data_IF_423307520326
#
_entry.id   IF_423307520326
#
_cell.length_a   1.000
_cell.length_b   1.000
_cell.length_c   1.000
_cell.angle_alpha   90.00
_cell.angle_beta   90.00
_cell.angle_gamma   90.00
#
_symmetry.space_group_name_H-M   'P 1'
#
loop_
_entity.id
_entity.type
_entity.pdbx_description
1 polymer ?
#
# COMPACT_ATOMS: atom_id res chain seq x y z
N UNK A 1 -0.52 -23.86 8.55
CA UNK A 1 -0.71 -22.39 7.91
C UNK A 1 0.13 -21.29 8.71
N UNK A 2 0.76 -21.33 9.87
CA UNK A 2 1.26 -20.12 10.36
C UNK A 2 2.90 -20.18 9.78
N UNK A 3 3.28 -21.43 9.56
CA UNK A 3 4.54 -21.62 8.82
C UNK A 3 4.42 -21.19 7.42
N UNK A 4 3.78 -21.48 6.61
CA UNK A 4 3.24 -21.15 5.33
C UNK A 4 3.27 -19.42 5.00
N UNK A 5 2.62 -18.94 5.99
CA UNK A 5 2.87 -17.42 5.84
C UNK A 5 3.89 -16.86 5.95
N UNK A 6 4.48 -17.73 7.24
CA UNK A 6 6.22 -17.26 7.26
C UNK A 6 6.91 -17.01 6.71
N UNK A 7 6.68 -18.46 6.14
CA UNK A 7 7.91 -18.38 4.96
C UNK A 7 7.38 -17.65 3.65
N UNK A 8 6.35 -16.97 3.52
CA UNK A 8 6.49 -16.33 2.29
C UNK A 8 6.55 -14.72 2.93
N UNK A 9 5.93 -14.36 3.90
CA UNK A 9 6.84 -13.04 4.52
C UNK A 9 8.39 -13.07 4.67
N UNK A 10 9.02 -13.96 4.70
CA UNK A 10 10.81 -14.03 4.51
C UNK A 10 10.56 -13.94 2.89
N UNK A 11 9.95 -14.54 2.39
CA UNK A 11 10.36 -14.37 0.78
C UNK A 11 10.42 -13.16 0.47
N UNK A 12 9.01 -12.44 0.72
CA UNK A 12 8.64 -11.18 0.38
C UNK A 12 9.61 -9.97 1.08
N UNK A 13 10.21 -10.49 2.31
CA UNK A 13 11.05 -9.46 2.78
C UNK A 13 13.01 -9.79 2.29
N UNK A 14 13.12 -10.83 1.58
CA UNK A 14 14.07 -11.09 1.01
C UNK A 14 14.38 -10.14 -0.61
N UNK A 15 12.76 -10.21 -1.31
CA UNK A 15 12.88 -9.71 -2.16
C UNK A 15 13.15 -8.23 -2.01
N UNK A 16 12.27 -7.52 -1.44
CA UNK A 16 12.60 -6.06 -1.07
C UNK A 16 14.35 -5.85 -0.90
N UNK A 17 14.64 -6.58 0.39
CA UNK A 17 15.90 -6.68 -0.01
C UNK A 17 16.85 -6.23 -1.25
N UNK A 18 16.42 -7.22 -1.70
CA UNK A 18 17.20 -7.00 -3.06
C UNK A 18 16.43 -6.25 -4.66
N UNK A 19 15.74 -5.54 -3.99
CA UNK A 19 15.45 -4.70 -4.55
C UNK A 19 15.79 -3.13 -4.67
N UNK A 20 15.85 -3.15 -3.04
CA UNK A 20 16.42 -1.91 -2.54
C UNK A 20 17.97 -1.84 -2.44
N UNK A 21 18.32 -3.21 -2.87
CA UNK A 21 20.09 -3.28 -2.76
C UNK A 21 20.92 -3.12 -4.32
N UNK A 22 19.72 -2.84 -5.73
CA UNK A 22 19.97 -2.81 -7.01
C UNK A 22 20.23 -1.58 -7.35
N UNK A 23 20.49 -1.21 -8.43
CA UNK A 23 20.76 -0.15 -8.74
C UNK A 23 19.41 0.55 -9.64
N UNK A 24 18.25 0.86 -9.36
CA UNK A 24 17.55 1.26 -9.71
C UNK A 24 17.13 3.02 -9.26
N UNK A 25 16.57 3.79 -10.41
CA UNK A 25 15.66 4.88 -10.72
C UNK A 25 15.05 5.09 -9.03
N UNK A 26 14.47 6.02 -8.47
CA UNK A 26 13.37 6.24 -7.40
C UNK A 26 12.21 5.70 -8.31
N UNK A 27 11.45 6.10 -9.39
CA UNK A 27 10.37 5.63 -9.55
C UNK A 27 10.15 4.33 -10.09
N UNK A 28 11.56 3.68 -10.83
CA UNK A 28 11.17 2.23 -11.22
C UNK A 28 11.26 1.50 -10.18
N UNK A 29 12.32 2.11 -8.84
CA UNK A 29 12.42 1.20 -7.56
C UNK A 29 10.62 1.18 -6.92
N UNK A 30 10.21 2.19 -6.76
CA UNK A 30 8.91 2.54 -6.32
C UNK A 30 7.85 0.96 -7.28
N UNK A 31 7.91 0.98 -8.55
CA UNK A 31 6.82 0.51 -9.53
C UNK A 31 7.42 -1.39 -9.43
N UNK A 32 9.10 -1.27 -8.87
CA UNK A 32 9.06 -3.24 -8.96
C UNK A 32 8.82 -3.68 -7.38
N UNK A 33 8.63 -2.42 -6.05
CA UNK A 33 8.28 -3.01 -5.21
C UNK A 33 6.99 -3.06 -5.11
N UNK A 34 5.97 -2.38 -5.60
CA UNK A 34 4.54 -2.50 -5.91
C UNK A 34 4.00 -3.94 -6.59
N UNK A 35 4.87 -3.97 -7.58
CA UNK A 35 4.71 -5.06 -8.23
C UNK A 35 4.93 -6.72 -7.77
N UNK A 36 6.31 -6.58 -6.35
CA UNK A 36 6.61 -7.70 -5.57
C UNK A 36 5.66 -7.92 -4.89
N UNK A 37 5.43 -6.56 -3.99
CA UNK A 37 4.50 -6.87 -2.52
C UNK A 37 2.72 -7.58 -3.18
N UNK A 38 2.36 -7.16 -4.30
CA UNK A 38 1.14 -7.49 -4.68
C UNK A 38 1.18 -9.15 -5.45
N UNK A 39 1.90 -9.17 -6.32
CA UNK A 39 2.29 -10.68 -6.70
C UNK A 39 3.02 -11.62 -5.07
N UNK A 40 3.69 -11.30 -4.35
CA UNK A 40 4.15 -11.98 -2.68
C UNK A 40 2.93 -12.20 -1.87
N UNK A 41 1.90 -11.55 -1.61
CA UNK A 41 0.70 -11.87 -0.98
C UNK A 41 -1.10 -11.55 -1.56
N UNK A 42 -0.26 -11.92 -3.06
CA UNK A 42 -1.82 -12.40 -3.10
C UNK A 42 -2.55 -11.82 -4.00
N UNK A 43 -2.13 -10.49 -3.94
CA UNK A 43 -3.34 -9.36 -4.04
C UNK A 43 -3.43 -8.40 -5.99
N UNK A 44 -4.05 -8.31 -6.34
CA UNK A 44 -4.20 -7.94 -7.33
C UNK A 44 -3.78 -6.39 -7.98
N UNK A 45 -3.95 -5.81 -6.17
CA UNK A 45 -3.38 -4.19 -6.18
C UNK A 45 -2.97 -3.93 -4.60
N UNK A 46 -1.67 -3.16 -5.33
CA UNK A 46 -0.63 -2.64 -4.16
C UNK A 46 -0.01 -1.23 -4.75
N UNK A 47 -0.77 -0.41 -3.95
CA UNK A 47 -0.38 0.92 -4.32
C UNK A 47 0.44 1.40 -3.49
N UNK A 48 1.20 2.84 -3.53
CA UNK A 48 1.92 3.88 -3.21
C UNK A 48 1.52 5.69 -3.03
N UNK A 49 0.97 5.85 -2.34
CA UNK A 49 0.34 7.46 -1.94
C UNK A 49 1.87 8.02 -1.33
N UNK A 50 2.78 8.70 -1.81
CA UNK A 50 3.22 9.87 -0.69
C UNK A 50 2.40 11.16 -0.55
N UNK A 51 2.75 11.96 0.49
CA UNK A 51 3.07 13.39 0.32
C UNK A 51 3.30 13.92 -0.58
N UNK A 52 2.66 15.23 -1.34
CA UNK A 52 3.03 16.13 -2.22
C UNK A 52 3.26 17.08 -1.08
N UNK A 53 2.34 17.58 -0.26
CA UNK A 53 2.83 18.49 0.44
C UNK A 53 1.91 18.55 1.99
N UNK A 54 1.38 19.25 2.89
CA UNK A 54 1.13 19.17 4.29
C UNK A 54 -0.21 18.36 4.23
N UNK A 55 -1.22 17.96 3.35
CA UNK A 55 -2.33 17.75 3.14
C UNK A 55 -2.64 17.05 2.04
N UNK A 56 -1.88 16.69 1.22
CA UNK A 56 -1.89 15.99 -0.18
C UNK A 56 -1.39 14.83 -0.72
N UNK A 57 -2.19 13.75 -0.41
CA UNK A 57 -1.31 12.61 -1.25
C UNK A 57 -1.32 12.39 -2.52
N UNK A 58 -0.31 11.86 -3.20
CA UNK A 58 -0.50 11.63 -4.51
C UNK A 58 0.07 10.31 -4.54
N UNK A 59 -0.62 9.54 -5.54
CA UNK A 59 -0.53 7.94 -6.00
C UNK A 59 1.00 8.24 -6.70
N UNK A 60 1.89 7.35 -6.22
CA UNK A 60 2.97 7.52 -6.95
C UNK A 60 3.66 6.29 -7.27
N UNK A 61 2.93 5.24 -7.14
CA UNK A 61 3.12 4.28 -7.78
C UNK A 61 1.77 3.03 -7.77
N UNK A 62 1.93 1.87 -8.78
CA UNK A 62 0.69 1.13 -8.31
C UNK A 62 1.00 0.23 -9.20
N UNK A 63 0.37 -1.56 -8.87
CA UNK A 63 0.07 -2.71 -9.67
C UNK A 63 -0.86 -2.83 -9.22
N UNK A 64 -1.65 -2.59 -10.49
CA UNK A 64 -3.13 -3.26 -11.04
C UNK A 64 -3.97 -2.15 -10.67
N UNK A 65 -3.69 -1.18 -10.66
CA UNK A 65 -4.73 0.04 -10.75
C UNK A 65 -4.25 0.53 -12.12
N UNK A 66 -5.11 1.55 -12.99
CA UNK A 66 -4.72 2.36 -14.61
C UNK A 66 -3.31 3.11 -13.70
N UNK A 67 -2.23 2.54 -14.42
CA UNK A 67 -0.72 3.31 -14.73
C UNK A 67 -1.46 4.81 -15.09
N UNK A 68 -1.68 5.20 -15.97
CA UNK A 68 -2.26 7.00 -16.01
C UNK A 68 -2.70 7.76 -14.95
N UNK A 69 -3.37 7.02 -13.46
CA UNK A 69 -3.48 7.76 -12.64
C UNK A 69 -2.10 7.91 -11.81
N UNK A 70 -0.86 7.65 -11.88
CA UNK A 70 0.27 7.68 -11.35
C UNK A 70 0.60 9.26 -11.74
N UNK A 71 0.54 9.61 -10.33
CA UNK A 71 0.98 11.16 -10.36
C UNK A 71 -0.47 12.43 -10.93
N UNK A 72 -1.36 11.49 -10.82
CA UNK A 72 -2.43 12.57 -11.20
C UNK A 72 -3.63 12.23 -10.78
N UNK A 73 -3.74 11.17 -9.40
CA UNK A 73 -4.77 11.16 -8.25
C UNK A 73 -4.33 11.37 -7.56
N UNK A 74 -4.97 12.64 -6.97
CA UNK A 74 -4.83 12.92 -5.54
C UNK A 74 -5.71 13.00 -4.48
N UNK A 75 -5.50 13.03 -3.19
CA UNK A 75 -6.49 12.86 -2.25
C UNK A 75 -5.83 13.64 -0.95
N UNK A 76 -6.87 14.26 -0.34
CA UNK A 76 -7.07 14.89 0.99
C UNK A 76 -6.36 14.29 2.11
N UNK A 77 -5.51 14.49 2.85
CA UNK A 77 -5.66 14.08 4.46
C UNK A 77 -6.92 13.84 4.93
N UNK A 78 -7.49 12.70 5.70
CA UNK A 78 -8.91 12.44 6.16
C UNK A 78 -9.66 12.07 5.22
N UNK A 79 -9.43 11.92 3.70
CA UNK A 79 -10.05 11.85 2.87
C UNK A 79 -10.18 10.40 1.96
N UNK A 80 -11.28 9.69 2.29
CA UNK A 80 -11.66 7.94 2.06
C UNK A 80 -10.81 7.14 2.76
N UNK A 81 -10.28 6.10 2.16
CA UNK A 81 -9.63 4.88 3.44
C UNK A 81 -8.02 5.18 3.94
N UNK A 82 -7.06 5.59 2.49
CA UNK A 82 -6.18 5.89 2.35
C UNK A 82 -5.66 7.73 3.28
N UNK A 83 -6.44 8.33 2.72
CA UNK A 83 -6.83 9.55 3.69
C UNK A 83 -6.65 9.38 5.30
N UNK A 84 -7.40 8.20 5.52
CA UNK A 84 -7.69 8.64 6.92
C UNK A 84 -6.17 7.30 7.70
N UNK A 85 -5.91 6.62 7.01
CA UNK A 85 -4.66 6.02 7.04
C UNK A 85 -3.49 6.85 7.64
N UNK A 86 -3.37 7.81 6.66
CA UNK A 86 -2.37 8.95 6.82
C UNK A 86 -3.03 9.87 7.82
N UNK A 87 -4.14 10.01 8.23
CA UNK A 87 -4.49 11.51 9.11
C UNK A 87 -4.14 10.63 10.30
N UNK A 88 -4.69 9.50 10.72
CA UNK A 88 -4.36 9.04 12.24
C UNK A 88 -3.38 7.98 12.40
N UNK A 89 -2.37 7.91 11.81
CA UNK A 89 -1.41 7.02 11.46
C UNK A 89 -1.65 5.70 11.82
N UNK A 90 -2.50 5.27 11.42
CA UNK A 90 -3.14 3.81 11.73
C UNK A 90 -3.15 3.23 10.45
N UNK A 91 -3.38 1.66 11.08
CA UNK A 91 -3.30 0.96 10.11
C UNK A 91 -5.19 0.19 9.90
N UNK A 92 -5.49 0.46 8.54
CA UNK A 92 -7.09 -0.08 8.21
C UNK A 92 -7.31 -1.59 7.43
N UNK A 93 -7.51 -2.51 8.15
CA UNK A 93 -7.28 -3.97 7.62
C UNK A 93 -8.90 -4.10 7.71
N UNK A 94 -9.64 -4.38 6.03
CA UNK A 94 -10.65 -4.78 6.40
C UNK A 94 -11.46 -5.63 5.14
N UNK A 95 -12.12 -6.75 5.05
CA UNK A 95 -12.54 -7.31 3.76
C UNK A 95 -13.64 -6.68 3.39
N UNK A 96 -14.53 -5.77 3.61
CA UNK A 96 -15.39 -5.40 2.75
C UNK A 96 -15.28 -3.82 3.04
N UNK A 97 -14.13 -3.20 2.15
CA UNK A 97 -14.07 -1.87 1.98
C UNK A 97 -14.95 -0.35 1.56
N UNK A 98 -16.07 -1.19 0.16
CA UNK A 98 -17.13 -0.14 0.16
C UNK A 98 -18.16 -0.02 1.38
N UNK A 99 -17.91 -0.97 2.95
CA UNK A 99 -19.35 -0.32 3.96
C UNK A 99 -18.35 -0.24 4.80
N UNK A 100 -16.54 0.00 4.67
CA UNK A 100 -15.84 0.65 5.70
C UNK A 100 -16.39 1.95 6.08
N UNK A 101 -16.20 3.15 7.11
CA UNK A 101 -16.45 4.07 7.08
C UNK A 101 -15.29 5.35 6.79
N UNK A 102 -15.88 6.23 5.63
CA UNK A 102 -14.77 7.17 5.48
C UNK A 102 -14.36 6.50 3.84
N UNK A 103 -15.04 4.98 3.48
CA UNK A 103 -14.46 4.49 2.03
C UNK A 103 -15.01 5.78 0.58
N UNK A 104 -14.39 6.11 -0.13
CA UNK A 104 -14.38 6.97 -1.01
C UNK A 104 -13.99 6.06 -2.67
N UNK A 105 -14.72 6.29 -3.30
CA UNK A 105 -14.56 5.64 -4.79
C UNK A 105 -13.69 6.83 -5.75
N UNK A 106 -12.96 6.26 -6.08
CA UNK A 106 -12.34 7.06 -7.43
C UNK A 106 -11.47 6.69 -9.18
N UNK A 107 -12.63 6.86 -9.51
CA UNK A 107 -12.85 5.96 -10.87
C UNK A 107 -12.13 6.15 -11.95
N UNK A 108 -10.93 7.21 -11.85
CA UNK A 108 -9.45 7.88 -12.51
C UNK A 108 -9.00 6.90 -11.92
N UNK A 109 -8.93 5.97 -10.91
CA UNK A 109 -7.47 5.05 -11.27
C UNK A 109 -7.83 3.60 -11.90
N UNK A 110 -9.11 3.55 -12.45
CA UNK A 110 -9.72 2.35 -13.23
C UNK A 110 -10.32 1.17 -12.09
N UNK A 111 -10.55 1.98 -10.84
CA UNK A 111 -10.60 0.89 -9.84
C UNK A 111 -12.00 0.35 -9.84
N UNK A 112 -11.70 -0.85 -9.70
CA UNK A 112 -12.98 -1.84 -9.25
C UNK A 112 -13.32 -1.88 -8.17
N UNK A 113 -14.58 -1.86 -7.44
CA UNK A 113 -14.74 -1.92 -6.25
C UNK A 113 -14.41 -3.59 -5.66
N UNK A 114 -12.58 -3.15 -5.05
CA UNK A 114 -12.45 -4.31 -4.29
C UNK A 114 -12.80 -4.40 -2.50
N UNK A 115 -13.01 -5.42 -2.51
CA UNK A 115 -13.43 -6.05 -1.33
C UNK A 115 -12.69 -6.02 -0.19
N UNK A 116 -11.57 -6.58 -0.06
CA UNK A 116 -10.38 -5.99 0.70
C UNK A 116 -9.44 -5.00 1.21
N UNK A 117 -9.27 -4.15 1.78
CA UNK A 117 -8.29 -3.26 2.13
C UNK A 117 -7.54 -3.43 3.06
N UNK A 118 -6.07 -3.44 2.72
CA UNK A 118 -5.21 -2.99 3.67
C UNK A 118 -4.19 -2.20 3.83
N UNK A 119 -4.00 -1.02 4.55
CA UNK A 119 -3.76 0.24 4.35
C UNK A 119 -2.63 0.62 5.54
N UNK A 120 -1.30 0.66 5.49
CA UNK A 120 -0.61 0.68 6.21
C UNK A 120 0.36 2.03 5.93
N UNK A 121 0.59 3.40 7.20
CA UNK A 121 1.00 4.17 7.19
C UNK A 121 2.51 4.14 7.17
N UNK A 122 3.20 4.95 6.16
CA UNK A 122 4.77 5.03 6.00
C UNK A 122 5.38 6.41 6.81
N UNK A 123 5.73 5.90 7.89
CA UNK A 123 6.48 7.13 9.06
C UNK A 123 7.38 6.87 9.33
N UNK A 124 8.14 8.39 9.72
CA UNK A 124 9.25 8.50 9.73
C UNK A 124 9.59 9.01 11.20
N UNK A 125 10.13 8.73 12.23
CA UNK A 125 10.16 9.76 13.19
C UNK A 125 8.85 10.07 14.20
N UNK A 126 7.29 9.28 14.13
CA UNK A 126 6.22 9.98 14.13
C UNK A 126 6.13 10.96 13.12
N UNK A 127 6.26 11.04 11.79
CA UNK A 127 5.81 12.08 10.76
C UNK A 127 5.40 10.97 9.94
N UNK A 128 3.79 11.24 9.26
CA UNK A 128 3.29 10.73 8.25
C UNK A 128 3.88 10.60 6.58
N UNK A 129 4.49 10.12 6.14
CA UNK A 129 5.27 10.37 4.34
C UNK A 129 4.51 10.02 3.44
N UNK A 130 3.56 9.12 3.86
CA UNK A 130 2.58 8.47 3.07
C UNK A 130 1.93 6.99 3.48
N UNK A 131 1.20 6.55 2.70
CA UNK A 131 0.56 5.35 2.94
C UNK A 131 0.69 3.99 2.07
N UNK A 132 0.63 2.91 2.04
CA UNK A 132 1.14 1.73 1.29
C UNK A 132 0.05 0.96 1.83
N UNK A 133 -0.84 0.48 0.26
CA UNK A 133 -1.84 -0.40 0.56
C UNK A 133 -1.81 -1.68 -0.31
N UNK A 134 -2.58 -2.68 -0.35
CA UNK A 134 -2.97 -3.51 -0.45
C UNK A 134 -4.41 -3.71 -1.17
N UNK A 135 -4.96 -4.51 -2.00
CA UNK A 135 -6.18 -4.58 -1.88
C UNK A 135 -6.90 -5.46 -3.00
N UNK A 136 -8.01 -6.31 -2.57
CA UNK A 136 -8.27 -7.80 -3.37
C UNK A 136 -9.60 -7.98 -3.59
N UNK A 137 -9.88 -8.58 -4.64
CA UNK A 137 -11.39 -8.46 -4.98
C UNK A 137 -12.26 -9.73 -4.28
N UNK A 138 -11.25 -10.48 -3.69
CA UNK A 138 -12.06 -11.38 -2.64
C UNK A 138 -11.84 -11.23 -1.22
N UNK A 139 -12.78 -11.03 -0.66
CA UNK A 139 -13.34 -10.35 0.85
C UNK A 139 -12.53 -11.14 1.81
N UNK A 140 -11.01 -11.38 2.24
CA UNK A 140 -10.57 -11.40 2.86
C UNK A 140 -10.44 -10.72 3.94
N UNK A 141 -10.12 -10.89 5.50
CA UNK A 141 -9.10 -10.11 6.36
C UNK A 141 -7.34 -10.74 6.08
N UNK A 142 -7.04 -9.02 6.33
CA UNK A 142 -5.29 -9.67 6.38
C UNK A 142 -4.87 -10.18 7.82
N UNK A 143 -3.97 -11.25 7.71
CA UNK A 143 -4.02 -12.07 9.19
C UNK A 143 -2.53 -10.70 9.76
N UNK A 144 -2.48 -11.30 11.31
CA UNK A 144 -1.06 -10.30 11.72
C UNK A 144 -0.29 -10.47 11.35
N UNK A 145 0.35 -11.40 10.60
CA UNK A 145 1.59 -12.15 10.02
C UNK A 145 1.93 -11.13 8.59
N UNK A 146 0.75 -11.14 7.77
CA UNK A 146 0.73 -10.16 6.68
C UNK A 146 0.53 -8.87 6.84
N UNK A 147 0.14 -8.05 7.70
CA UNK A 147 0.15 -7.21 8.28
C UNK A 147 1.03 -6.17 8.65
N UNK A 148 1.97 -7.09 9.41
CA UNK A 148 3.34 -6.86 10.24
C UNK A 148 4.29 -7.20 9.38
N UNK A 149 4.72 -8.23 8.01
CA UNK A 149 5.12 -7.69 6.77
C UNK A 149 5.21 -6.54 6.15
N UNK A 150 3.98 -6.10 5.88
CA UNK A 150 3.19 -4.94 5.45
C UNK A 150 4.05 -3.61 5.92
N UNK A 151 3.81 -3.23 6.90
CA UNK A 151 4.34 -2.65 8.15
C UNK A 151 5.80 -2.75 7.94
N UNK A 152 6.91 -3.65 7.88
CA UNK A 152 8.00 -3.58 7.97
C UNK A 152 8.61 -3.18 6.10
N UNK A 153 7.54 -3.38 5.23
CA UNK A 153 7.86 -2.59 4.24
C UNK A 153 8.02 -1.30 4.44
N UNK A 154 6.92 -1.02 4.38
CA UNK A 154 6.67 0.64 4.82
C UNK A 154 7.60 1.50 5.64
N UNK A 155 8.17 0.85 6.80
CA UNK A 155 9.60 1.05 7.38
C UNK A 155 10.58 1.27 6.26
N UNK A 156 10.81 0.45 5.36
CA UNK A 156 11.94 0.68 4.46
C UNK A 156 11.49 1.47 3.20
N UNK A 157 10.59 1.79 3.44
CA UNK A 157 9.83 3.05 1.98
C UNK A 157 10.39 3.94 2.63
N UNK A 158 9.89 4.38 4.12
CA UNK A 158 10.10 5.99 4.49
C UNK A 158 11.69 5.95 4.96
N UNK A 159 12.18 5.39 4.48
CA UNK A 159 13.84 5.77 4.18
C UNK A 159 14.93 5.93 2.85
N UNK A 160 13.64 5.83 1.97
CA UNK A 160 14.02 5.93 0.54
C UNK A 160 14.22 7.67 0.00
#
# INVERSE_FOLDING_TARGET
>A
MAERTETESRKLLGRLRDAMAGDHAGQERLDKITHLIATSMGCEVCSIYLFRDEDTLELCATEGLNAQAVHETRMKMGEGLVGRVAKYRRVINTPDAPQAAGFRFMPETGEEIYSSFLGVPVQRLGEALGVLVVQSKTAREFSADEVYALEVVAMVLAEM
#
